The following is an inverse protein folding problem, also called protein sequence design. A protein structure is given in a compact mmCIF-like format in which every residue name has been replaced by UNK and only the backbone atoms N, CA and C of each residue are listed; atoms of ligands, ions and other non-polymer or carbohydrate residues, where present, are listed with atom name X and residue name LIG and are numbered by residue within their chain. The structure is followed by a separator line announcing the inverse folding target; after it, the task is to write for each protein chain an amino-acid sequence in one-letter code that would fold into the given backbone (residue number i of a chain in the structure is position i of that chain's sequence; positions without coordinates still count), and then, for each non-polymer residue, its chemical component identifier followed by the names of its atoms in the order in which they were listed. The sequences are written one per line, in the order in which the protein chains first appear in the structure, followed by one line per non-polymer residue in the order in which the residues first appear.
data_IF_408443677176
#
_entry.id   IF_408443677176
#
_cell.length_a   1.000
_cell.length_b   1.000
_cell.length_c   1.000
_cell.angle_alpha   90.00
_cell.angle_beta   90.00
_cell.angle_gamma   90.00
#
_symmetry.space_group_name_H-M   'P 1'
#
loop_
_entity.id
_entity.type
_entity.pdbx_description
1 polymer ?
#
# COMPACT_ATOMS: atom_id res chain seq x y z
N UNK A 1 3.89 19.06 12.99
CA UNK A 1 2.85 19.46 12.52
C UNK A 1 2.15 18.92 11.46
N UNK A 2 1.21 17.76 11.54
CA UNK A 2 0.68 17.11 11.18
C UNK A 2 -0.09 17.84 9.52
N UNK A 3 0.43 17.66 8.35
CA UNK A 3 -0.26 18.54 7.27
C UNK A 3 -1.15 17.57 6.28
N UNK A 4 -0.83 16.13 6.46
CA UNK A 4 -1.87 15.13 5.80
C UNK A 4 -1.52 14.22 6.65
N UNK A 5 -3.43 13.73 6.95
CA UNK A 5 -3.52 12.74 7.31
C UNK A 5 -4.11 11.33 6.52
N UNK A 6 -3.25 10.54 6.23
CA UNK A 6 -4.26 9.41 5.07
C UNK A 6 -4.58 8.56 5.58
N UNK A 7 -6.11 8.09 5.40
CA UNK A 7 -7.11 6.55 6.11
C UNK A 7 -7.18 5.95 4.96
N UNK A 8 -6.08 4.75 4.69
CA UNK A 8 -5.93 4.10 3.38
C UNK A 8 -6.72 2.69 3.75
N UNK A 9 -7.67 2.18 2.52
CA UNK A 9 -8.57 0.92 2.88
C UNK A 9 -8.14 -0.62 2.57
N UNK A 10 -6.34 -0.38 3.10
CA UNK A 10 -5.96 -1.71 2.85
C UNK A 10 -3.87 -1.56 2.79
N UNK A 11 -3.38 -2.26 3.17
CA UNK A 11 -1.76 -2.51 3.76
C UNK A 11 -1.14 -2.04 2.50
N UNK A 12 -1.21 -2.70 1.45
CA UNK A 12 -0.55 -2.61 0.03
C UNK A 12 -0.30 -1.09 -0.36
N UNK A 13 -2.19 -0.45 -0.51
CA UNK A 13 -2.33 1.29 -0.85
C UNK A 13 -1.62 2.18 0.11
N UNK A 14 -1.85 1.33 0.96
CA UNK A 14 -1.15 2.83 2.23
C UNK A 14 0.41 2.65 2.22
N UNK A 15 0.65 1.46 2.18
CA UNK A 15 2.68 1.86 1.55
C UNK A 15 3.26 2.55 0.49
N UNK A 16 2.09 1.96 -0.40
CA UNK A 16 2.34 2.73 -1.87
C UNK A 16 2.02 4.28 -1.97
N UNK A 17 1.02 5.29 -1.07
CA UNK A 17 0.69 6.37 -1.02
C UNK A 17 1.75 6.70 0.03
N UNK A 18 2.39 6.11 0.69
CA UNK A 18 3.29 6.89 1.95
C UNK A 18 4.83 6.72 1.00
N UNK A 19 4.80 6.21 0.22
CA UNK A 19 6.30 6.19 -0.52
C UNK A 19 6.01 7.68 -1.64
N UNK A 20 4.84 7.84 -2.14
CA UNK A 20 4.77 8.94 -3.13
C UNK A 20 4.62 10.09 -2.17
N UNK A 21 3.90 9.79 -1.22
CA UNK A 21 4.47 11.41 -0.16
C UNK A 21 6.18 11.43 -0.37
N UNK A 22 6.71 10.45 0.54
CA UNK A 22 8.29 10.72 0.53
C UNK A 22 8.79 11.22 -0.35
N UNK A 23 8.67 10.38 -1.58
CA UNK A 23 9.32 10.51 -2.72
C UNK A 23 9.13 12.22 -3.41
N UNK A 24 8.30 12.54 -3.05
CA UNK A 24 8.05 13.91 -3.52
C UNK A 24 8.33 14.81 -1.97
N UNK A 25 9.07 14.38 -0.87
CA UNK A 25 9.46 16.01 -0.34
C UNK A 25 9.11 15.67 1.41
N UNK A 26 7.98 14.99 1.43
CA UNK A 26 6.87 14.48 2.67
C UNK A 26 7.49 13.63 3.45
N UNK A 27 8.20 13.75 4.97
CA UNK A 27 8.65 12.46 5.95
C UNK A 27 7.46 12.09 6.16
N UNK A 28 7.37 11.31 5.81
CA UNK A 28 5.80 10.19 6.12
C UNK A 28 6.14 8.74 7.46
N UNK A 29 5.35 8.47 8.22
CA UNK A 29 5.10 7.27 8.67
C UNK A 29 3.72 6.57 8.54
N UNK A 30 3.70 5.29 8.01
CA UNK A 30 2.78 4.33 8.18
C UNK A 30 2.18 3.95 9.30
N UNK A 31 1.24 3.57 10.19
CA UNK A 31 0.86 3.23 11.29
C UNK A 31 -0.26 2.32 10.63
N UNK A 32 0.13 0.85 11.54
CA UNK A 32 -0.58 -0.29 11.10
C UNK A 32 -2.50 -0.44 11.78
N UNK A 33 -3.39 -0.44 11.63
CA UNK A 33 -4.57 0.04 12.39
C UNK A 33 -4.49 1.52 13.16
N UNK A 34 -6.08 1.55 13.72
CA UNK A 34 -5.87 2.63 14.37
C UNK A 34 -5.24 2.87 15.20
N UNK A 35 -4.40 4.20 15.25
CA UNK A 35 -3.46 4.23 16.63
C UNK A 35 -4.05 4.59 17.65
N UNK A 36 -3.18 4.49 18.89
CA UNK A 36 -3.30 4.17 20.34
C UNK A 36 -2.68 5.15 20.77
N UNK A 37 -1.78 5.63 20.18
CA UNK A 37 -0.74 6.64 20.90
C UNK A 37 -0.41 7.21 20.52
N UNK A 38 0.39 8.65 20.70
CA UNK A 38 0.53 10.02 20.19
C UNK A 38 0.99 10.00 18.70
N UNK A 39 1.22 11.13 18.14
CA UNK A 39 1.97 11.50 16.60
C UNK A 39 3.71 10.92 16.78
N UNK A 40 3.67 10.05 15.74
CA UNK A 40 5.65 9.67 16.18
C UNK A 40 6.43 11.26 15.24
N UNK A 41 7.27 11.16 15.93
CA UNK A 41 8.28 12.25 15.95
C UNK A 41 8.42 12.36 14.10
N UNK A 42 9.45 13.46 13.61
CA UNK A 42 10.07 13.48 12.58
C UNK A 42 9.05 13.23 11.07
N UNK A 43 8.07 13.01 11.01
CA UNK A 43 6.81 13.22 10.01
C UNK A 43 5.96 14.41 10.16
N UNK A 44 5.54 14.65 8.55
CA UNK A 44 5.18 15.49 8.00
C UNK A 44 3.32 15.33 8.04
N UNK A 45 3.54 13.64 6.91
CA UNK A 45 2.24 12.63 7.23
C UNK A 45 2.26 11.60 7.45
N UNK A 46 0.88 11.23 8.39
CA UNK A 46 0.98 9.94 8.50
C UNK A 46 -0.20 9.17 7.99
N UNK A 47 -0.17 7.87 7.80
CA UNK A 47 -1.17 7.16 6.57
C UNK A 47 -1.09 6.02 7.67
N UNK A 48 -2.60 5.94 7.69
CA UNK A 48 -3.18 4.71 8.59
C UNK A 48 -3.61 4.03 7.50
N UNK A 49 -2.97 2.61 7.93
CA UNK A 49 -3.57 0.93 7.20
C UNK A 49 -4.85 0.44 7.63
N UNK A 50 -5.90 0.48 7.39
CA UNK A 50 -6.97 -0.36 7.48
C UNK A 50 -7.18 -1.69 7.11
N UNK A 51 -7.75 -2.76 7.18
CA UNK A 51 -8.29 -3.43 6.10
C UNK A 51 -9.70 -3.93 6.48
N UNK A 52 -10.14 -2.48 5.51
CA UNK A 52 -11.90 -2.31 5.37
C UNK A 52 -11.85 -1.61 4.36
N UNK A 53 -11.37 -2.55 2.75
CA UNK A 53 -11.79 -2.11 1.28
C UNK A 53 -13.26 -3.18 1.65
N UNK A 54 -13.08 -4.44 1.50
CA UNK A 54 -14.25 -5.55 1.56
C UNK A 54 -14.81 -6.04 3.04
N UNK A 55 -14.53 -5.85 3.73
CA UNK A 55 -15.28 -6.01 5.18
C UNK A 55 -16.77 -4.98 5.19
N UNK A 56 -17.52 -5.84 6.04
CA UNK A 56 -19.31 -5.12 6.07
C UNK A 56 -19.08 -3.27 5.80
N UNK A 57 -19.65 -2.44 5.38
CA UNK A 57 -19.82 -0.77 5.15
C UNK A 57 -19.50 -0.19 6.32
N UNK A 58 -20.51 -0.89 7.47
CA UNK A 58 -20.93 -0.40 9.18
C UNK A 58 -19.22 -0.26 9.80
N UNK A 59 -18.66 -1.45 8.99
CA UNK A 59 -17.16 -1.84 9.96
C UNK A 59 -15.97 -0.82 9.25
N UNK A 60 -15.93 -0.77 8.14
CA UNK A 60 -15.46 0.51 7.27
C UNK A 60 -15.42 1.66 7.74
N UNK A 61 -17.01 1.91 7.76
CA UNK A 61 -16.94 3.44 8.62
C UNK A 61 -16.61 3.51 10.08
N UNK A 62 -17.08 2.43 10.53
CA UNK A 62 -16.41 2.97 12.14
C UNK A 62 -14.67 3.01 12.36
N UNK A 63 -13.59 2.01 11.55
CA UNK A 63 -12.53 1.90 11.46
C UNK A 63 -12.17 3.55 10.88
N UNK A 64 -12.73 3.54 9.83
CA UNK A 64 -12.08 4.84 8.90
C UNK A 64 -12.49 6.50 10.19
N UNK A 65 -13.87 6.56 10.63
CA UNK A 65 -13.86 7.24 12.04
C UNK A 65 -13.25 7.70 13.03
N UNK A 66 -12.67 6.35 13.63
CA UNK A 66 -11.44 6.18 14.76
C UNK A 66 -10.39 6.63 14.31
N UNK A 67 -9.85 6.48 13.08
CA UNK A 67 -8.80 6.81 12.77
C UNK A 67 -8.83 8.87 12.78
N UNK A 68 -9.86 8.91 11.49
CA UNK A 68 -10.31 10.60 11.65
C UNK A 68 -10.21 10.76 12.94
N UNK A 69 -10.99 10.72 13.82
CA UNK A 69 -10.60 11.03 15.66
C UNK A 69 -9.14 11.07 16.00
N UNK A 70 -8.65 10.05 15.57
CA UNK A 70 -7.12 10.23 16.31
C UNK A 70 -6.50 11.38 15.19
N UNK A 71 -6.72 11.08 13.92
CA UNK A 71 -6.06 12.36 13.22
C UNK A 71 -6.51 13.75 13.44
N UNK A 72 -7.84 14.36 13.88
CA UNK A 72 -8.17 15.54 14.70
C UNK A 72 -7.52 15.67 15.83
N UNK A 73 -7.50 14.81 16.64
CA UNK A 73 -6.59 14.93 17.80
C UNK A 73 -5.35 15.53 17.86
N UNK A 74 -4.12 14.55 16.72
CA UNK A 74 -2.97 15.31 16.00
C UNK A 74 -2.83 16.72 15.87
N UNK A 75 -4.25 17.40 15.49
CA UNK A 75 -4.10 18.71 14.63
C UNK A 75 -3.74 18.71 13.41
N UNK A 76 -4.41 17.13 12.41
CA UNK A 76 -4.21 17.59 11.28
C UNK A 76 -4.99 18.41 10.16
N UNK A 77 -4.12 18.71 9.03
CA UNK A 77 -4.90 19.81 8.43
C UNK A 77 -5.81 19.77 7.46
N UNK A 78 -5.25 18.65 6.81
CA UNK A 78 -5.85 17.80 5.32
C UNK A 78 -6.26 16.47 5.80
N UNK A 79 -7.41 15.95 5.23
CA UNK A 79 -7.71 14.40 5.33
C UNK A 79 -7.39 13.29 4.47
N UNK A 80 -7.02 12.51 4.01
CA UNK A 80 -7.19 11.76 2.34
C UNK A 80 -7.56 10.82 2.61
N UNK A 81 -8.51 10.08 2.29
CA UNK A 81 -9.13 8.56 1.96
C UNK A 81 -8.62 7.94 1.13
N UNK A 82 -7.72 7.19 1.32
CA UNK A 82 -7.09 6.55 0.12
C UNK A 82 -7.92 5.45 0.03
N UNK A 83 -8.19 4.59 -1.39
CA UNK A 83 -8.34 3.70 -2.06
C UNK A 83 -7.68 3.52 -3.43
N UNK A 84 -8.17 2.17 -3.93
CA UNK A 84 -7.21 1.38 -5.00
C UNK A 84 -7.47 2.60 -6.39
N UNK A 85 -6.56 2.47 -6.74
CA UNK A 85 -6.45 2.77 -8.38
C UNK A 85 -7.58 2.48 -9.04
N UNK A 86 -7.74 1.48 -9.11
CA UNK A 86 -8.84 0.70 -10.10
C UNK A 86 -10.37 0.61 -9.46
N UNK A 87 -10.80 1.70 -8.51
CA UNK A 87 -11.79 1.76 -7.64
C UNK A 87 -12.30 0.49 -7.43
N UNK A 88 -11.76 -0.62 -6.69
CA UNK A 88 -12.27 -1.61 -6.29
C UNK A 88 -13.13 -1.43 -4.95
N UNK A 89 -14.61 -1.82 -5.52
CA UNK A 89 -16.16 -1.98 -4.44
C UNK A 89 -16.95 -2.64 -5.14
N UNK A 90 -18.30 -2.79 -4.28
CA UNK A 90 -19.36 -3.08 -5.29
C UNK A 90 -20.74 -1.71 -4.60
N UNK A 91 -21.53 -1.67 -5.39
CA UNK A 91 -22.69 -0.98 -5.11
C UNK A 91 -22.89 -0.78 -3.41
N UNK A 92 -22.47 -2.02 -2.54
CA UNK A 92 -22.43 -1.90 -0.84
C UNK A 92 -21.32 -1.30 -0.62
N UNK A 93 -20.00 -0.71 -1.08
CA UNK A 93 -19.70 -0.08 -0.56
C UNK A 93 -17.95 -0.54 -1.44
N UNK A 94 -16.47 -0.07 -0.47
CA UNK A 94 -16.90 0.72 0.57
C UNK A 94 -16.40 2.40 0.65
N UNK A 95 -16.24 3.10 -0.66
CA UNK A 95 -15.61 4.30 -1.05
C UNK A 95 -16.47 4.72 -0.86
N UNK A 96 -17.45 4.66 -1.15
CA UNK A 96 -19.13 5.78 -1.14
C UNK A 96 -19.59 5.79 0.85
N UNK A 97 -19.43 5.09 1.26
CA UNK A 97 -19.82 4.43 2.96
C UNK A 97 -19.03 5.65 3.74
N UNK A 98 -17.78 5.15 3.33
CA UNK A 98 -16.89 6.22 4.21
C UNK A 98 -16.70 7.54 3.55
N UNK A 99 -16.88 7.89 2.66
CA UNK A 99 -16.72 8.97 1.99
C UNK A 99 -17.32 9.99 2.86
N UNK A 100 -18.75 9.51 2.45
CA UNK A 100 -20.18 10.16 3.13
C UNK A 100 -19.65 10.68 4.99
N UNK A 101 -19.14 9.36 5.50
CA UNK A 101 -19.63 9.19 6.65
C UNK A 101 -17.91 11.14 7.35
N UNK A 102 -16.82 10.53 6.74
CA UNK A 102 -15.82 11.58 7.26
C UNK A 102 -16.41 12.73 6.43
N UNK A 103 -16.71 13.12 5.52
CA UNK A 103 -17.58 14.22 5.27
C UNK A 103 -18.54 14.74 6.24
N UNK A 104 -19.51 14.43 6.88
CA UNK A 104 -20.12 14.83 7.82
C UNK A 104 -19.27 14.57 9.19
N UNK A 105 -18.27 13.61 9.26
CA UNK A 105 -17.55 14.27 10.57
C UNK A 105 -16.32 15.56 10.47
N UNK A 106 -16.06 15.74 9.18
CA UNK A 106 -15.35 16.82 9.16
C UNK A 106 -16.14 18.34 7.96
N UNK A 107 -17.76 18.42 8.52
CA UNK A 107 -18.43 19.09 7.99
C UNK A 107 -17.99 20.27 7.17
N UNK A 108 -18.21 19.01 5.82
CA UNK A 108 -17.80 19.70 4.24
C UNK A 108 -19.02 19.24 3.43
N UNK A 109 -19.22 19.71 2.71
CA UNK A 109 -20.30 19.52 1.65
C UNK A 109 -19.99 18.86 0.15
N UNK A 110 -18.41 18.80 -0.15
CA UNK A 110 -18.07 18.43 -1.32
C UNK A 110 -16.49 18.26 -1.19
N UNK A 111 -16.20 17.18 -1.96
CA UNK A 111 -14.89 16.50 -2.11
C UNK A 111 -14.38 16.12 -2.87
N UNK A 112 -13.56 15.40 -3.59
CA UNK A 112 -13.17 15.08 -5.29
C UNK A 112 -12.75 13.67 -4.98
N UNK A 113 -13.01 12.70 -6.51
CA UNK A 113 -12.67 11.65 -6.33
C UNK A 113 -11.20 11.33 -7.38
N UNK A 114 -10.11 11.24 -7.43
CA UNK A 114 -8.76 10.44 -7.74
C UNK A 114 -8.24 9.36 -7.79
N UNK A 115 -8.72 8.28 -8.59
CA UNK A 115 -8.34 6.97 -9.10
C UNK A 115 -6.80 7.01 -9.55
N UNK A 116 -6.41 8.16 -10.12
CA UNK A 116 -5.71 7.92 -11.09
C UNK A 116 -4.14 8.14 -11.04
N UNK A 117 -3.10 6.79 -11.49
CA UNK A 117 -1.75 6.74 -11.33
C UNK A 117 -1.17 6.51 -12.78
N UNK A 118 -1.25 7.79 -13.78
CA UNK A 118 -0.98 7.33 -15.07
C UNK A 118 0.41 6.84 -15.43
N UNK A 119 1.53 6.64 -14.23
CA UNK A 119 3.17 6.10 -14.23
C UNK A 119 2.47 4.11 -14.24
N UNK A 120 1.64 3.85 -13.62
CA UNK A 120 0.91 2.96 -13.44
C UNK A 120 0.19 2.37 -14.55
N UNK A 121 -0.10 3.32 -15.47
CA UNK A 121 -1.38 3.19 -16.80
C UNK A 121 -2.59 3.40 -15.95
N UNK A 122 -3.14 3.68 -14.95
CA UNK A 122 -4.16 4.33 -14.24
C UNK A 122 -4.84 6.04 -15.00
N UNK A 123 -5.35 6.10 -15.50
CA UNK A 123 -5.92 6.96 -16.58
C UNK A 123 -7.33 7.56 -16.19
N UNK A 124 -7.36 8.53 -16.02
CA UNK A 124 -9.21 9.12 -15.79
C UNK A 124 -9.48 10.12 -17.41
N UNK A 125 -10.51 9.92 -17.89
CA UNK A 125 -10.69 10.60 -19.26
C UNK A 125 -12.11 10.34 -19.06
N UNK A 126 -12.95 12.28 -19.46
CA UNK A 126 -14.25 12.23 -19.12
C UNK A 126 -14.69 11.24 -18.10
N UNK A 127 -14.47 11.26 -16.80
CA UNK A 127 -14.93 10.38 -15.60
C UNK A 127 -14.62 8.99 -16.01
N UNK A 128 -14.13 8.55 -16.99
CA UNK A 128 -14.07 7.09 -17.60
C UNK A 128 -12.42 7.00 -16.83
N UNK A 129 -12.53 5.49 -16.33
CA UNK A 129 -11.28 5.05 -15.68
C UNK A 129 -10.71 3.80 -16.70
N UNK A 130 -9.48 4.40 -17.24
CA UNK A 130 -8.78 3.53 -17.88
C UNK A 130 -7.32 2.16 -17.33
N UNK A 131 -7.57 1.53 -17.59
CA UNK A 131 -6.72 0.41 -16.96
C UNK A 131 -5.53 0.06 -18.22
N UNK A 132 -4.53 0.70 -18.12
CA UNK A 132 -3.69 0.72 -19.47
C UNK A 132 -4.33 1.28 -20.55
N UNK A 133 -4.70 0.71 -21.67
CA UNK A 133 -5.14 0.63 -22.80
C UNK A 133 -6.49 0.41 -23.06
N UNK A 134 -7.22 -0.22 -21.98
CA UNK A 134 -8.71 -0.54 -22.11
C UNK A 134 -9.26 -0.04 -21.17
N UNK A 135 -10.77 -0.04 -21.14
CA UNK A 135 -11.45 0.45 -20.51
C UNK A 135 -11.50 -0.25 -18.82
N UNK A 136 -11.90 0.46 -17.65
CA UNK A 136 -11.96 -0.77 -16.29
C UNK A 136 -12.22 -1.72 -16.24
N UNK A 137 -13.75 -2.03 -17.29
CA UNK A 137 -14.72 -3.02 -17.56
C UNK A 137 -14.36 -4.31 -18.42
N UNK A 138 -13.34 -3.43 -19.55
CA UNK A 138 -12.75 -4.48 -20.34
C UNK A 138 -11.14 -5.28 -19.95
N UNK A 139 -10.62 -4.52 -18.98
CA UNK A 139 -9.20 -5.39 -18.16
C UNK A 139 -9.50 -6.62 -17.42
N UNK A 140 -8.47 -6.85 -16.71
CA UNK A 140 -8.71 -8.16 -15.90
C UNK A 140 -9.43 -7.65 -14.76
N UNK A 141 -9.56 -6.46 -14.36
CA UNK A 141 -10.69 -6.09 -13.15
C UNK A 141 -12.22 -6.58 -13.07
N UNK A 142 -12.79 -6.99 -14.67
CA UNK A 142 -13.57 -7.42 -15.16
C UNK A 142 -13.81 -8.60 -14.46
N UNK A 143 -13.26 -9.59 -14.17
CA UNK A 143 -12.93 -10.42 -13.83
C UNK A 143 -12.56 -10.57 -11.95
N UNK A 144 -12.37 -9.41 -11.75
CA UNK A 144 -11.58 -9.73 -10.03
C UNK A 144 -12.33 -10.67 -9.08
N UNK A 145 -11.80 -11.50 -8.16
CA UNK A 145 -12.33 -12.20 -7.53
C UNK A 145 -13.03 -11.31 -6.10
N UNK A 146 -13.09 -10.72 -5.69
CA UNK A 146 -13.48 -9.72 -4.65
C UNK A 146 -14.88 -9.17 -5.01
N UNK A 147 -14.40 -8.21 -6.08
CA UNK A 147 -15.22 -6.80 -6.51
C UNK A 147 -14.75 -6.88 -7.88
N UNK A 148 -15.65 -7.59 -8.89
CA UNK A 148 -15.66 -7.54 -10.58
C UNK A 148 -15.99 -5.90 -10.94
N UNK A 149 -15.27 -5.20 -11.63
CA UNK A 149 -15.72 -4.08 -12.07
C UNK A 149 -15.90 -4.22 -13.45
N UNK A 150 -17.46 -4.19 -13.41
CA UNK A 150 -18.41 -4.48 -14.68
C UNK A 150 -19.13 -3.12 -15.95
N UNK A 151 -18.54 -1.72 -15.00
CA UNK A 151 -18.60 -0.59 -15.50
C UNK A 151 -17.24 0.29 -15.46
N UNK A 152 -17.30 0.96 -16.53
CA UNK A 152 -15.79 2.33 -16.09
C UNK A 152 -15.92 3.86 -15.83
N UNK A 153 -17.49 4.18 -15.86
CA UNK A 153 -17.90 5.44 -15.59
C UNK A 153 -17.28 5.81 -14.11
N UNK A 154 -16.78 6.47 -13.78
CA UNK A 154 -17.02 6.35 -11.85
C UNK A 154 -18.14 7.53 -11.27
N UNK A 155 -18.70 8.07 -11.83
CA UNK A 155 -19.72 9.08 -11.91
C UNK A 155 -20.46 8.08 -10.96
N UNK A 156 -20.71 6.72 -12.23
CA UNK A 156 -22.32 5.63 -11.57
C UNK A 156 -21.75 4.62 -10.53
N UNK A 157 -20.35 4.57 -10.71
CA UNK A 157 -19.46 3.73 -9.75
C UNK A 157 -19.74 4.18 -8.00
N UNK A 158 -19.55 5.42 -8.40
CA UNK A 158 -19.53 6.23 -6.88
C UNK A 158 -21.49 6.45 -6.44
N UNK A 159 -22.31 6.43 -7.42
CA UNK A 159 -23.38 6.79 -6.63
C UNK A 159 -24.22 5.61 -7.02
N UNK A 160 -24.01 4.58 -6.99
CA UNK A 160 -24.21 3.43 -6.51
C UNK A 160 -24.08 2.96 -5.50
N UNK A 161 -23.15 3.33 -4.30
CA UNK A 161 -22.85 3.12 -3.54
C UNK A 161 -23.06 4.33 -2.15
N UNK A 162 -23.30 5.39 -2.71
CA UNK A 162 -23.17 6.96 -1.87
C UNK A 162 -24.50 7.79 -1.90
N UNK A 163 -24.26 8.75 -1.60
CA UNK A 163 -25.69 9.14 -0.98
C UNK A 163 -26.14 10.80 -1.41
N UNK A 164 -24.99 11.45 -2.49
CA UNK A 164 -25.23 12.50 -3.42
C UNK A 164 -24.60 12.26 -4.59
N UNK A 165 -24.89 13.00 -5.86
CA UNK A 165 -24.47 13.00 -7.30
C UNK A 165 -22.91 13.09 -7.50
N UNK A 166 -22.66 12.55 -7.92
CA UNK A 166 -21.14 13.05 -8.95
C UNK A 166 -21.02 13.45 -9.82
N UNK A 167 -19.95 14.64 -10.11
CA UNK A 167 -19.74 15.13 -11.53
C UNK A 167 -18.27 14.97 -11.65
N UNK A 168 -18.15 15.77 -13.18
CA UNK A 168 -16.78 15.24 -13.76
C UNK A 168 -16.16 17.04 -13.89
N UNK A 169 -14.84 16.81 -13.36
CA UNK A 169 -13.89 17.61 -14.49
C UNK A 169 -13.17 17.46 -15.57
N UNK A 170 -13.16 17.51 -16.67
CA UNK A 170 -12.98 16.70 -17.35
C UNK A 170 -11.20 17.42 -17.73
N UNK A 171 -10.25 16.17 -18.33
CA UNK A 171 -8.99 16.64 -18.52
C UNK A 171 -8.60 18.45 -19.36
N UNK A 172 -9.61 18.65 -20.02
CA UNK A 172 -9.63 19.65 -20.51
C UNK A 172 -9.76 21.00 -19.67
N UNK A 173 -10.56 21.30 -18.96
CA UNK A 173 -10.37 22.06 -17.74
C UNK A 173 -9.31 22.09 -16.73
N UNK A 174 -8.27 20.84 -16.51
CA UNK A 174 -7.06 21.34 -16.36
C UNK A 174 -6.34 21.13 -16.89
N UNK A 175 -6.40 21.20 -18.32
CA UNK A 175 -5.60 21.88 -19.19
C UNK A 175 -5.49 23.49 -19.14
N UNK A 176 -7.09 24.50 -19.43
CA UNK A 176 -6.99 25.36 -18.72
C UNK A 176 -6.58 25.85 -17.83
N UNK A 177 -5.59 25.12 -16.66
CA UNK A 177 -5.31 25.26 -14.95
C UNK A 177 -6.21 25.63 -14.04
N UNK A 178 -5.31 26.07 -13.00
CA UNK A 178 -5.69 26.22 -11.82
C UNK A 178 -7.11 26.96 -11.38
N UNK A 179 -7.00 27.96 -12.00
CA UNK A 179 -8.17 29.16 -11.86
C UNK A 179 -9.44 28.46 -12.47
N UNK A 180 -9.54 28.01 -13.80
CA UNK A 180 -10.74 27.20 -14.44
C UNK A 180 -10.84 26.04 -13.79
N UNK A 181 -10.27 25.03 -13.39
CA UNK A 181 -10.65 24.12 -12.40
C UNK A 181 -11.41 24.55 -11.21
N UNK A 182 -10.53 25.63 -10.72
CA UNK A 182 -11.50 25.99 -9.04
C UNK A 182 -12.68 26.34 -9.76
N UNK A 183 -12.77 26.97 -10.44
CA UNK A 183 -13.95 27.39 -11.21
C UNK A 183 -15.27 26.61 -11.33
N UNK A 184 -14.93 25.52 -12.23
CA UNK A 184 -15.71 24.49 -12.69
C UNK A 184 -15.85 23.35 -10.86
N UNK A 185 -15.20 23.48 -10.18
CA UNK A 185 -15.23 22.62 -9.04
C UNK A 185 -16.55 23.69 -8.19
N UNK A 186 -16.16 24.95 -7.92
CA UNK A 186 -17.18 25.76 -7.24
C UNK A 186 -18.53 25.53 -8.05
N UNK A 187 -18.67 25.80 -9.10
CA UNK A 187 -19.71 25.81 -10.09
C UNK A 187 -20.20 23.97 -10.03
N UNK A 188 -19.70 22.53 -10.02
CA UNK A 188 -20.23 21.65 -9.43
C UNK A 188 -20.65 21.69 -8.35
N UNK A 189 -20.36 22.76 -7.17
CA UNK A 189 -20.91 22.49 -5.63
C UNK A 189 -22.26 23.81 -5.82
N UNK A 190 -21.95 24.28 -6.58
CA UNK A 190 -23.31 25.21 -6.52
C UNK A 190 -24.89 24.41 -7.18
N UNK A 191 -24.28 23.59 -8.27
CA UNK A 191 -25.06 22.65 -9.13
C UNK A 191 -25.60 21.66 -7.71
N UNK A 192 -25.12 21.41 -6.90
CA UNK A 192 -25.39 20.25 -5.60
C UNK A 192 -25.36 18.88 -5.73
N UNK A 193 -23.50 19.18 -6.61
CA UNK A 193 -22.59 17.73 -6.77
C UNK A 193 -22.24 17.93 -5.01
N UNK A 194 -21.52 16.49 -4.67
CA UNK A 194 -21.49 16.01 -3.74
C UNK A 194 -19.86 15.83 -4.16
N UNK A 195 -19.98 15.11 -5.30
CA UNK A 195 -18.39 14.23 -5.46
C UNK A 195 -17.81 15.16 -7.29
N UNK A 196 -16.70 15.06 -7.33
CA UNK A 196 -16.03 15.59 -8.50
C UNK A 196 -15.56 14.55 -8.93
N UNK A 197 -15.45 13.86 -10.13
CA UNK A 197 -14.25 12.85 -10.07
C UNK A 197 -13.60 14.13 -11.17
N UNK A 198 -11.94 13.62 -11.11
CA UNK A 198 -11.17 14.30 -11.62
C UNK A 198 -10.29 13.56 -12.67
N UNK A 199 -10.52 14.19 -13.96
CA UNK A 199 -9.67 13.41 -14.90
C UNK A 199 -8.18 13.72 -14.88
N UNK A 200 -7.46 12.33 -15.11
CA UNK A 200 -5.67 12.89 -15.01
C UNK A 200 -5.37 11.60 -16.09
N UNK A 201 -4.60 12.07 -17.24
CA UNK A 201 -3.97 11.25 -18.16
C UNK A 201 -2.62 11.24 -18.03
N UNK A 202 -1.74 11.97 -17.56
CA UNK A 202 -0.34 12.44 -16.86
C UNK A 202 -0.24 12.80 -15.97
N UNK A 203 0.85 12.69 -15.19
CA UNK A 203 1.34 13.57 -13.87
C UNK A 203 0.65 15.10 -14.28
N UNK A 204 1.43 15.84 -14.87
CA UNK A 204 0.88 17.32 -14.77
C UNK A 204 -0.43 17.56 -14.46
N UNK A 205 -1.56 16.66 -15.12
CA UNK A 205 -3.15 17.16 -14.49
C UNK A 205 -2.88 16.78 -12.43
N UNK A 206 -1.96 15.69 -12.32
CA UNK A 206 -2.23 15.50 -10.64
C UNK A 206 -1.41 16.39 -9.93
N UNK A 207 -0.49 17.19 -10.51
CA UNK A 207 0.21 18.37 -9.66
C UNK A 207 -0.98 19.57 -9.87
N UNK A 208 -1.73 19.66 -11.28
CA UNK A 208 -2.65 21.23 -11.17
C UNK A 208 -3.64 20.86 -9.88
N UNK A 209 -4.38 19.52 -9.84
CA UNK A 209 -5.07 19.13 -9.23
C UNK A 209 -4.33 19.11 -7.54
N UNK A 210 -3.04 18.97 -7.11
CA UNK A 210 -2.33 18.45 -6.17
C UNK A 210 -2.65 20.65 -5.46
N UNK A 211 -1.92 21.55 -6.75
CA UNK A 211 -2.35 23.16 -6.15
C UNK A 211 -3.35 23.20 -5.68
N UNK A 212 -4.85 23.17 -6.79
CA UNK A 212 -6.46 23.09 -6.64
C UNK A 212 -6.24 22.94 -5.33
N UNK A 213 -6.59 21.57 -4.41
CA UNK A 213 -6.72 21.33 -3.23
C UNK A 213 -5.91 21.43 -2.39
N UNK A 214 -4.99 21.94 -2.23
CA UNK A 214 -4.19 22.06 -1.01
C UNK A 214 -4.31 22.50 0.23
N UNK A 215 -5.45 23.17 0.20
CA UNK A 215 -6.40 23.78 1.52
C UNK A 215 -8.03 22.89 1.48
N UNK A 216 -8.33 21.84 0.29
CA UNK A 216 -9.73 21.11 1.03
C UNK A 216 -8.98 20.08 2.13
N UNK A 217 -10.38 20.31 3.09
CA UNK A 217 -10.65 19.83 4.14
C UNK A 217 -10.20 18.28 4.09
N UNK A 218 -11.24 17.35 3.06
CA UNK A 218 -10.68 16.13 2.65
C UNK A 218 -10.78 16.07 1.03
N UNK A 219 -10.08 15.25 0.81
CA UNK A 219 -9.77 14.55 -0.47
C UNK A 219 -9.74 13.06 -0.82
N UNK A 220 -10.00 12.85 -1.57
CA UNK A 220 -9.88 11.41 -1.68
C UNK A 220 -9.43 10.26 -3.33
N UNK A 221 -8.80 9.30 -3.48
CA UNK A 221 -8.03 8.65 -4.83
C UNK A 221 -7.19 7.82 -4.15
N UNK A 222 -6.29 7.58 -5.15
CA UNK A 222 -5.22 6.80 -5.05
C UNK A 222 -3.82 7.14 -4.77
N UNK A 223 -3.26 6.94 -4.93
CA UNK A 223 -2.01 7.52 -4.86
C UNK A 223 -1.35 8.99 -5.53
N UNK A 224 -1.82 8.97 -6.94
CA UNK A 224 -1.53 10.45 -7.43
C UNK A 224 -1.71 11.38 -7.21
N UNK A 225 -3.17 11.60 -6.65
CA UNK A 225 -3.22 13.32 -6.03
C UNK A 225 -2.32 13.56 -5.02
N UNK A 226 -1.95 12.26 -4.15
CA UNK A 226 -1.35 12.55 -2.73
C UNK A 226 0.63 12.79 -3.50
N UNK A 227 0.90 12.45 -4.63
CA UNK A 227 1.99 13.05 -4.96
C UNK A 227 2.03 14.50 -5.36
N UNK A 228 0.75 15.01 -5.90
CA UNK A 228 0.52 16.28 -6.65
C UNK A 228 0.44 17.35 -5.43
N UNK A 229 -0.11 17.02 -4.07
CA UNK A 229 0.03 17.61 -2.44
C UNK A 229 1.13 17.40 -2.23
N UNK A 230 1.93 16.43 -2.01
CA UNK A 230 2.89 16.28 -1.32
C UNK A 230 3.88 17.28 -2.09
N UNK A 231 3.97 17.47 -3.49
CA UNK A 231 4.70 18.91 -4.22
C UNK A 231 4.71 20.14 -3.97
N UNK A 232 3.70 20.19 -3.62
CA UNK A 232 2.63 21.52 -2.75
C UNK A 232 2.97 21.99 -1.12
N UNK A 233 3.60 21.02 -0.94
CA UNK A 233 3.88 21.03 0.46
C UNK A 233 4.95 20.66 0.89
N UNK A 234 5.66 20.69 0.06
CA UNK A 234 7.49 20.05 -0.20
C UNK A 234 8.26 21.51 0.29
N UNK A 235 8.79 21.64 1.81
CA UNK A 235 9.96 22.78 2.23
C UNK A 235 11.16 21.99 2.14
N UNK A 236 11.28 20.63 2.25
CA UNK A 236 12.52 19.57 2.14
C UNK A 236 12.41 18.76 1.09
N UNK A 237 14.04 18.79 0.85
CA UNK A 237 14.57 18.23 0.00
C UNK A 237 14.19 16.77 -0.11
N UNK A 238 14.22 15.86 -1.36
CA UNK A 238 13.28 14.59 -1.29
C UNK A 238 14.60 13.55 -0.73
N UNK A 239 15.81 13.66 0.01
CA UNK A 239 16.73 13.31 0.50
C UNK A 239 16.70 13.00 1.97
N UNK A 240 16.04 13.99 2.66
CA UNK A 240 15.59 14.32 3.87
C UNK A 240 14.64 13.88 4.28
N UNK A 241 13.52 13.83 3.25
CA UNK A 241 12.38 13.12 3.49
C UNK A 241 12.13 11.33 3.79
N UNK A 242 13.13 10.92 2.90
CA UNK A 242 13.66 9.69 2.99
C UNK A 242 14.42 8.86 4.03
N UNK A 243 15.23 9.75 4.81
CA UNK A 243 16.00 9.58 5.63
C UNK A 243 16.07 8.64 6.70
N UNK A 244 14.74 8.77 7.61
CA UNK A 244 14.22 8.24 8.88
C UNK A 244 13.89 6.63 8.30
N UNK A 245 13.26 5.74 6.83
CA UNK A 245 13.39 4.99 6.58
C UNK A 245 14.30 4.38 5.87
N UNK A 246 15.64 4.76 5.79
CA UNK A 246 16.76 4.52 4.99
C UNK A 246 17.37 3.30 5.70
N UNK A 247 17.52 2.16 4.77
CA UNK A 247 17.38 0.38 6.00
C UNK A 247 18.55 0.87 6.69
N UNK A 248 18.49 -0.24 7.61
CA UNK A 248 19.65 0.34 9.19
C UNK A 248 20.96 -0.91 8.04
N UNK A 249 22.07 -0.71 9.10
CA UNK A 249 23.24 -1.67 8.72
C UNK A 249 23.16 -2.66 9.69
N UNK A 250 23.34 -4.03 9.24
CA UNK A 250 23.63 -5.41 9.35
C UNK A 250 23.13 -6.10 8.50
N UNK A 251 22.71 -7.41 9.00
CA UNK A 251 22.43 -8.57 8.43
C UNK A 251 21.33 -8.45 7.63
N UNK A 252 20.97 -9.35 6.54
CA UNK A 252 19.85 -9.30 5.90
C UNK A 252 19.15 -10.52 5.91
N UNK A 253 18.37 -10.86 5.76
CA UNK A 253 17.61 -11.93 4.80
C UNK A 253 16.36 -12.32 4.03
N UNK A 254 16.40 -12.96 2.94
CA UNK A 254 14.96 -12.73 2.05
C UNK A 254 13.59 -14.32 2.64
N UNK A 255 12.91 -13.90 2.76
CA UNK A 255 11.50 -14.62 3.37
C UNK A 255 10.86 -14.56 1.93
N UNK A 256 10.70 -15.83 1.05
CA UNK A 256 9.52 -15.41 -0.16
C UNK A 256 8.05 -16.34 0.18
N UNK A 257 7.34 -15.98 0.68
CA UNK A 257 5.74 -17.07 0.35
C UNK A 257 4.83 -16.86 -0.92
N UNK A 258 5.17 -15.72 -1.29
CA UNK A 258 4.45 -15.28 -2.70
C UNK A 258 4.51 -16.08 -3.43
N UNK A 259 3.78 -16.99 -4.11
CA UNK A 259 3.54 -17.79 -5.35
C UNK A 259 2.94 -17.24 -6.82
N UNK A 260 3.30 -15.91 -6.67
CA UNK A 260 2.85 -15.06 -8.13
C UNK A 260 3.99 -15.44 -9.17
N UNK A 261 3.76 -15.16 -10.40
CA UNK A 261 4.61 -14.92 -11.16
C UNK A 261 6.10 -14.61 -11.69
N UNK A 262 5.45 -13.36 -11.28
CA UNK A 262 7.10 -12.30 -10.48
C UNK A 262 7.74 -12.95 -9.73
N UNK A 263 7.27 -13.52 -8.37
CA UNK A 263 8.02 -13.80 -7.25
C UNK A 263 8.77 -15.42 -7.76
N UNK A 264 8.08 -16.05 -9.05
CA UNK A 264 8.54 -17.34 -9.44
C UNK A 264 10.03 -16.74 -9.87
N UNK A 265 10.25 -15.47 -10.96
CA UNK A 265 11.03 -15.13 -11.70
C UNK A 265 12.26 -14.45 -10.66
N UNK A 266 11.93 -13.52 -9.32
CA UNK A 266 12.80 -13.30 -8.16
C UNK A 266 13.53 -13.93 -7.67
N UNK A 267 12.77 -15.31 -7.07
CA UNK A 267 13.55 -16.45 -6.48
C UNK A 267 14.25 -17.49 -7.32
N UNK A 268 13.78 -17.37 -8.67
CA UNK A 268 14.62 -18.23 -9.87
C UNK A 268 15.93 -17.75 -9.98
N UNK A 269 16.27 -16.46 -10.22
CA UNK A 269 17.24 -15.41 -10.80
C UNK A 269 17.94 -15.57 -9.29
N UNK A 270 17.39 -14.84 -7.84
CA UNK A 270 18.10 -15.11 -6.65
C UNK A 270 18.98 -16.27 -6.57
N UNK A 271 18.36 -17.06 -6.47
CA UNK A 271 19.11 -18.31 -6.02
C UNK A 271 20.31 -18.78 -6.49
N UNK A 272 20.35 -18.28 -8.16
CA UNK A 272 22.03 -18.33 -8.51
C UNK A 272 22.95 -17.18 -7.97
N UNK A 273 22.78 -16.09 -6.95
CA UNK A 273 23.70 -15.56 -6.51
C UNK A 273 23.95 -15.48 -4.78
N UNK A 274 22.71 -16.16 -4.15
CA UNK A 274 22.58 -16.36 -2.85
C UNK A 274 22.50 -17.69 -2.07
N UNK A 275 22.89 -17.89 -1.38
CA UNK A 275 22.15 -19.39 -0.55
C UNK A 275 20.73 -19.53 -0.21
N UNK A 276 20.69 -20.23 -1.09
CA UNK A 276 18.69 -20.36 -0.90
C UNK A 276 18.37 -21.95 -0.10
N UNK A 277 17.37 -21.90 0.76
CA UNK A 277 16.83 -23.02 1.01
C UNK A 277 15.15 -23.14 0.39
N UNK A 278 14.50 -24.16 0.45
CA UNK A 278 13.32 -24.45 0.40
C UNK A 278 12.32 -24.98 1.21
N UNK A 279 11.39 -24.52 1.66
CA UNK A 279 10.29 -24.62 2.85
C UNK A 279 9.67 -26.00 2.28
N UNK A 280 9.91 -26.86 3.60
CA UNK A 280 9.42 -28.56 3.28
C UNK A 280 8.35 -28.35 4.20
N UNK A 281 6.90 -28.21 3.36
CA UNK A 281 5.62 -27.97 3.72
C UNK A 281 5.18 -29.70 4.88
N UNK A 282 5.55 -30.14 4.74
CA UNK A 282 5.37 -31.52 5.20
C UNK A 282 6.17 -31.28 6.78
N UNK A 283 7.52 -30.39 6.71
CA UNK A 283 7.65 -30.02 8.12
C UNK A 283 6.88 -29.39 8.99
N UNK A 284 6.13 -28.24 8.33
CA UNK A 284 5.44 -27.01 8.93
C UNK A 284 3.64 -27.60 9.65
N UNK A 285 3.30 -28.67 9.53
CA UNK A 285 1.76 -29.00 9.55
C UNK A 285 2.05 -29.21 11.02
N UNK A 286 2.53 -30.22 12.17
CA UNK A 286 2.20 -30.02 13.20
C UNK A 286 3.03 -28.79 13.59
N UNK A 287 2.65 -28.22 15.00
CA UNK A 287 3.47 -27.21 16.16
C UNK A 287 4.88 -27.69 16.37
N UNK A 288 4.90 -28.75 17.18
CA UNK A 288 6.51 -29.34 17.60
C UNK A 288 7.09 -29.23 16.19
N UNK A 289 7.04 -29.81 15.02
CA UNK A 289 7.81 -30.11 14.19
C UNK A 289 8.20 -28.76 13.28
N UNK A 290 7.17 -27.85 13.26
CA UNK A 290 7.18 -26.24 12.96
C UNK A 290 8.03 -25.68 14.30
N UNK A 291 7.99 -25.55 15.11
CA UNK A 291 9.11 -25.13 15.96
C UNK A 291 10.50 -25.60 15.42
N UNK A 292 10.86 -26.74 15.79
CA UNK A 292 12.07 -27.19 15.52
C UNK A 292 12.79 -26.94 14.03
N UNK A 293 11.56 -27.00 13.51
CA UNK A 293 11.99 -26.59 11.83
C UNK A 293 12.23 -25.24 11.53
N UNK A 294 11.31 -23.98 12.22
CA UNK A 294 11.52 -22.52 12.95
C UNK A 294 13.45 -22.88 12.70
N UNK A 295 13.37 -23.24 13.97
CA UNK A 295 14.90 -23.23 14.45
C UNK A 295 15.68 -23.45 13.72
N UNK A 296 15.89 -24.67 13.20
CA UNK A 296 16.86 -25.58 11.70
C UNK A 296 17.14 -24.17 11.25
N UNK A 297 15.87 -23.81 10.29
CA UNK A 297 16.05 -23.04 9.24
C UNK A 297 16.82 -21.37 9.68
N UNK A 298 16.47 -20.93 11.22
CA UNK A 298 17.26 -19.71 11.61
C UNK A 298 18.96 -20.20 12.07
N UNK A 299 19.14 -20.82 12.42
CA UNK A 299 20.35 -21.52 12.69
C UNK A 299 21.12 -21.67 10.64
N UNK A 300 20.45 -22.33 10.17
CA UNK A 300 21.07 -22.39 8.35
C UNK A 300 21.36 -21.13 8.43
N UNK A 301 20.41 -19.20 8.69
CA UNK A 301 20.41 -18.68 7.95
C UNK A 301 21.78 -18.07 9.16
N UNK A 302 21.85 -18.00 9.91
CA UNK A 302 22.55 -17.74 10.84
C UNK A 302 23.88 -18.16 10.65
N UNK A 303 24.24 -18.95 10.25
CA UNK A 303 25.44 -19.93 9.79
C UNK A 303 26.00 -19.53 8.35
N UNK A 304 25.18 -18.71 7.65
CA UNK A 304 25.60 -18.60 6.59
C UNK A 304 26.56 -17.40 6.61
N UNK A 305 27.65 -17.70 5.45
CA UNK A 305 28.75 -15.98 5.36
C UNK A 305 29.06 -16.20 3.95
N UNK A 306 28.14 -15.23 3.15
CA UNK A 306 27.68 -14.78 2.06
C UNK A 306 27.24 -13.25 1.84
N UNK A 307 27.96 -12.50 0.75
CA UNK A 307 27.77 -11.12 0.33
C UNK A 307 26.66 -10.65 0.48
N UNK A 308 25.40 -11.47 -0.36
CA UNK A 308 24.07 -11.21 -0.23
C UNK A 308 23.38 -12.00 0.80
N UNK A 309 22.02 -11.38 0.71
CA UNK A 309 21.29 -11.94 2.39
C UNK A 309 20.78 -13.44 1.97
N UNK A 310 20.98 -14.37 2.60
CA UNK A 310 20.32 -15.99 2.63
C UNK A 310 18.56 -15.73 2.57
N UNK A 311 18.48 -16.39 1.74
CA UNK A 311 16.66 -16.93 1.42
C UNK A 311 16.01 -18.12 1.89
N UNK A 312 14.89 -18.22 2.55
CA UNK A 312 13.80 -18.57 2.79
C UNK A 312 12.73 -18.73 1.61
N UNK A 313 12.40 -19.61 1.40
CA UNK A 313 11.85 -19.67 0.08
C UNK A 313 10.56 -21.00 0.62
N UNK A 314 9.01 -20.42 -0.07
CA UNK A 314 7.93 -21.05 -0.09
C UNK A 314 7.63 -21.05 -1.30
N UNK A 315 8.37 -20.27 -2.15
CA UNK A 315 7.71 -19.93 -3.42
C UNK A 315 7.73 -21.38 -3.98
N UNK A 316 6.60 -21.51 -4.81
CA UNK A 316 5.80 -22.80 -5.67
C UNK A 316 5.85 -22.47 -7.05
N UNK A 317 6.15 -23.56 -8.22
CA UNK A 317 5.64 -23.25 -9.56
C UNK A 317 3.98 -23.32 -9.41
N UNK A 318 3.24 -22.99 -10.23
CA UNK A 318 1.80 -23.30 -9.86
C UNK A 318 1.57 -24.95 -9.89
N UNK A 319 2.32 -25.74 -10.90
CA UNK A 319 2.12 -27.25 -10.31
C UNK A 319 2.63 -27.75 -9.27
N UNK A 320 3.43 -27.18 -8.81
CA UNK A 320 4.07 -27.58 -7.29
C UNK A 320 3.13 -27.35 -6.29
N UNK A 321 2.14 -25.75 -6.42
CA UNK A 321 1.52 -25.63 -5.55
C UNK A 321 -0.08 -26.16 -5.47
N UNK A 322 -0.46 -26.74 -7.06
CA UNK A 322 -1.70 -27.85 -6.97
C UNK A 322 -1.55 -28.99 -6.61
N UNK A 323 -0.08 -29.77 -6.73
CA UNK A 323 -0.05 -30.77 -6.12
C UNK A 323 0.36 -30.71 -4.07
N UNK A 324 1.12 -29.76 -4.00
CA UNK A 324 0.74 -29.34 -2.42
C UNK A 324 -0.65 -29.32 -1.77
N UNK A 325 -1.31 -28.39 -2.52
CA UNK A 325 -2.79 -28.14 -2.26
C UNK A 325 -3.61 -29.18 -2.08
N UNK A 326 -3.69 -30.38 -3.33
CA UNK A 326 -4.13 -31.71 -3.46
C UNK A 326 -3.57 -32.32 -2.13
N UNK A 327 -2.61 -32.61 -1.68
CA UNK A 327 -2.50 -33.45 -0.57
C UNK A 327 -2.30 -33.03 1.10
N UNK A 328 -2.53 -31.73 1.02
CA UNK A 328 -2.44 -31.25 2.64
C UNK A 328 -3.78 -30.32 2.65
N UNK A 329 -4.53 -29.94 1.45
CA UNK A 329 -5.43 -28.74 1.70
C UNK A 329 -4.15 -27.03 1.13
N UNK A 330 -5.54 -26.26 0.59
CA UNK A 330 -4.46 -24.86 -0.03
C UNK A 330 -4.89 -24.36 1.94
N UNK A 331 -6.07 -23.92 2.09
CA UNK A 331 -5.52 -23.83 3.40
C UNK A 331 -4.65 -24.02 4.57
N UNK A 332 -4.84 -25.00 5.21
CA UNK A 332 -3.87 -25.61 6.10
C UNK A 332 -2.58 -25.32 5.68
N UNK A 333 -2.02 -25.86 3.88
CA UNK A 333 -0.68 -25.37 3.51
C UNK A 333 -0.46 -24.06 3.51
N UNK A 334 -1.13 -23.16 3.11
CA UNK A 334 -1.00 -21.71 3.47
C UNK A 334 -0.53 -21.32 5.23
N UNK A 335 -1.44 -21.66 6.22
CA UNK A 335 -1.49 -21.35 6.98
C UNK A 335 -0.34 -22.16 8.03
N UNK A 336 0.18 -23.20 7.85
CA UNK A 336 1.46 -23.73 7.79
C UNK A 336 2.23 -23.11 7.68
N UNK A 337 2.78 -22.71 6.41
CA UNK A 337 3.76 -21.79 6.08
C UNK A 337 3.62 -20.20 6.35
N UNK A 338 3.00 -19.91 6.26
CA UNK A 338 2.35 -18.17 7.30
C UNK A 338 2.97 -18.84 8.84
N UNK A 339 2.59 -19.72 9.20
CA UNK A 339 2.97 -19.76 10.83
C UNK A 339 4.02 -20.17 11.13
N UNK A 340 5.00 -20.72 10.18
CA UNK A 340 6.40 -20.96 10.23
C UNK A 340 7.02 -19.89 9.69
N UNK A 341 6.98 -19.11 8.97
CA UNK A 341 7.47 -17.65 8.52
C UNK A 341 7.42 -16.52 9.76
N UNK A 342 6.06 -17.28 10.26
CA UNK A 342 5.91 -15.94 12.03
C UNK A 342 7.56 -16.32 12.96
N UNK A 343 7.29 -17.61 13.40
CA UNK A 343 8.32 -18.21 14.12
C UNK A 343 9.67 -17.52 13.69
N UNK A 344 9.53 -18.05 12.21
CA UNK A 344 11.85 -17.69 12.08
C UNK A 344 11.75 -16.42 11.91
N UNK A 345 10.53 -15.60 11.57
CA UNK A 345 11.10 -14.23 11.53
C UNK A 345 11.42 -13.42 13.15
N UNK A 346 10.77 -14.01 14.59
CA UNK A 346 10.96 -13.42 15.50
C UNK A 346 12.57 -14.11 15.63
N UNK A 347 12.55 -15.77 15.62
CA UNK A 347 13.73 -16.29 15.85
C UNK A 347 14.79 -15.22 15.05
N UNK A 348 14.69 -14.69 14.08
CA UNK A 348 15.78 -14.13 13.21
C UNK A 348 16.59 -12.91 13.96
N UNK A 349 15.51 -12.41 14.18
CA UNK A 349 15.40 -10.99 14.72
C UNK A 349 16.09 -11.40 16.09
N UNK A 350 15.93 -12.10 17.13
CA UNK A 350 16.74 -12.46 17.75
C UNK A 350 18.09 -12.63 17.88
N UNK A 351 18.13 -13.65 16.66
CA UNK A 351 19.73 -13.96 16.17
C UNK A 351 20.45 -13.00 16.00
N UNK A 352 20.03 -11.18 15.33
CA UNK A 352 20.10 -10.16 15.25
C UNK A 352 20.32 -9.82 14.10
N UNK A 353 19.11 -10.45 13.02
CA UNK A 353 18.92 -10.10 11.21
C UNK A 353 18.19 -8.66 11.99
N UNK A 354 18.85 -7.47 10.75
CA UNK A 354 18.21 -5.83 11.07
C UNK A 354 17.38 -5.94 10.08
N UNK A 355 17.31 -6.96 8.59
CA UNK A 355 16.85 -6.32 7.28
C UNK A 355 16.15 -7.97 7.09
N UNK A 356 15.20 -7.23 7.00
CA UNK A 356 13.40 -8.18 6.42
C UNK A 356 13.36 -7.94 5.22
N UNK A 357 13.55 -8.63 3.96
CA UNK A 357 13.26 -8.50 2.57
C UNK A 357 12.06 -9.69 2.47
N UNK A 358 10.98 -9.00 2.32
CA UNK A 358 9.78 -10.03 2.41
C UNK A 358 8.52 -10.39 1.04
N UNK A 359 8.81 -11.24 0.19
CA UNK A 359 7.48 -11.15 -1.03
C UNK A 359 6.28 -12.01 -0.23
N UNK A 360 5.44 -11.41 -0.51
CA UNK A 360 3.93 -12.29 -0.32
C UNK A 360 3.26 -10.75 0.60
N UNK A 361 2.04 -10.51 0.27
CA UNK A 361 0.89 -9.83 1.30
C UNK A 361 0.86 -10.10 2.89
N UNK A 362 0.41 -11.94 2.80
CA UNK A 362 0.26 -12.48 3.73
C UNK A 362 1.95 -12.42 4.36
N UNK A 363 2.22 -13.16 4.07
CA UNK A 363 3.92 -13.27 4.28
C UNK A 363 4.29 -12.00 4.96
N UNK A 364 4.13 -11.03 4.85
CA UNK A 364 4.49 -9.48 4.84
C UNK A 364 3.49 -9.12 6.28
N UNK A 365 2.61 -9.66 6.13
CA UNK A 365 1.67 -9.46 7.44
C UNK A 365 2.00 -10.30 8.95
N UNK A 366 2.25 -11.57 8.26
CA UNK A 366 2.59 -12.18 9.32
C UNK A 366 4.07 -12.37 9.71
N UNK A 367 4.98 -11.81 9.40
CA UNK A 367 6.21 -11.14 9.85
C UNK A 367 6.16 -9.99 10.29
N UNK A 368 5.60 -8.83 10.21
CA UNK A 368 4.97 -7.87 10.76
C UNK A 368 4.66 -7.88 12.05
N UNK A 369 3.41 -8.57 11.93
CA UNK A 369 2.83 -8.95 13.36
C UNK A 369 3.80 -9.68 13.99
N UNK A 370 4.75 -10.60 13.60
CA UNK A 370 5.45 -11.56 14.61
C UNK A 370 6.44 -11.22 15.19
N UNK A 371 7.17 -10.09 14.42
CA UNK A 371 8.12 -8.88 15.09
C UNK A 371 7.46 -7.26 15.87
N UNK A 372 6.05 -7.52 16.22
CA UNK A 372 5.41 -6.98 17.02
C UNK A 372 5.39 -5.27 16.98
N UNK A 373 5.46 -4.97 14.86
CA UNK A 373 6.04 -3.91 14.24
C UNK A 373 4.55 -3.02 14.16
N UNK A 374 4.17 -2.12 15.13
CA UNK A 374 2.85 -1.05 14.77
C UNK A 374 2.71 -0.19 13.68
N UNK A 375 4.00 -0.20 13.22
CA UNK A 375 4.21 1.19 12.18
C UNK A 375 5.70 1.60 12.00
N UNK A 376 5.86 2.59 11.00
CA UNK A 376 7.18 2.27 10.21
C UNK A 376 7.29 3.60 9.15
N UNK A 377 8.68 4.41 9.70
CA UNK A 377 9.33 5.34 8.86
C UNK A 377 9.40 4.87 7.40
N UNK A 378 8.47 5.83 6.73
CA UNK A 378 9.13 5.56 5.10
C UNK A 378 10.35 5.72 4.92
N UNK A 379 10.88 4.92 3.62
CA UNK A 379 12.36 5.08 3.50
C UNK A 379 12.72 4.96 1.81
N UNK A 380 13.69 5.16 1.25
CA UNK A 380 13.98 5.14 -0.46
C UNK A 380 13.25 3.98 -1.20
N UNK A 381 12.54 4.22 -2.25
CA UNK A 381 11.95 2.99 -3.32
C UNK A 381 13.16 2.17 -3.86
N UNK A 382 12.74 1.02 -3.43
CA UNK A 382 13.60 0.04 -4.51
C UNK A 382 12.38 -0.22 -5.62
N UNK A 383 11.44 -0.33 -5.46
CA UNK A 383 10.72 -0.20 -6.55
C UNK A 383 9.63 0.58 -6.78
N UNK A 384 8.89 0.64 -7.91
CA UNK A 384 6.96 1.54 -7.43
C UNK A 384 6.36 0.58 -6.44
N UNK A 385 5.87 1.25 -5.44
CA UNK A 385 5.13 0.92 -4.37
C UNK A 385 5.99 -0.14 -3.21
N UNK A 386 7.21 -0.08 -3.24
CA UNK A 386 7.93 -1.00 -2.70
C UNK A 386 9.06 -0.31 -2.08
N UNK A 387 9.37 0.60 -1.07
CA UNK A 387 10.03 1.10 0.12
C UNK A 387 10.90 0.32 0.71
N UNK A 388 11.93 0.51 1.01
CA UNK A 388 12.57 0.40 2.34
C UNK A 388 11.45 1.19 3.82
N UNK A 389 11.86 0.53 4.63
CA UNK A 389 10.68 1.00 5.76
C UNK A 389 11.39 0.66 7.11
N UNK A 390 11.71 1.32 8.43
CA UNK A 390 12.00 1.34 9.48
C UNK A 390 11.03 1.13 10.03
N UNK A 391 10.97 0.10 11.39
CA UNK A 391 10.18 -0.05 12.15
C UNK A 391 10.02 1.36 14.00
N UNK A 392 9.36 1.74 13.93
CA UNK A 392 8.80 2.90 14.92
C UNK A 392 9.43 2.88 16.70
N UNK A 393 9.75 0.94 16.61
CA UNK A 393 9.94 0.45 18.27
C UNK A 393 11.07 -0.62 18.22
N UNK A 394 11.79 -0.82 17.00
CA UNK A 394 12.26 -2.08 16.86
C UNK A 394 13.73 -1.76 16.16
N UNK A 395 14.90 -1.55 15.94
CA UNK A 395 15.65 -1.51 14.86
C UNK A 395 15.70 -2.28 14.08
N UNK A 396 15.01 -2.58 12.93
CA UNK A 396 14.62 -3.35 12.01
C UNK A 396 13.94 -2.62 11.26
N UNK A 397 14.79 -3.17 9.49
CA UNK A 397 14.13 -2.86 8.43
C UNK A 397 13.57 -3.52 7.70
N UNK A 398 12.54 -3.63 6.90
CA UNK A 398 11.68 -4.23 5.98
C UNK A 398 11.37 -3.67 4.65
N UNK A 399 11.17 -4.55 4.04
CA UNK A 399 11.19 -4.07 2.58
C UNK A 399 10.00 -5.02 2.35
N UNK A 400 8.66 -4.68 2.21
CA UNK A 400 7.47 -5.77 2.08
C UNK A 400 7.10 -5.87 0.89
N UNK A 401 7.10 -6.89 -0.26
CA UNK A 401 6.95 -6.75 -1.53
C UNK A 401 5.51 -7.60 -1.47
N UNK A 402 4.23 -6.58 -2.49
CA UNK A 402 3.40 -7.90 -2.73
C UNK A 402 3.62 -8.41 -4.22
N UNK A 403 3.05 -9.75 -4.34
CA UNK A 403 3.13 -10.59 -5.39
C UNK A 403 3.65 -9.83 -6.43
N UNK A 404 2.89 -9.31 -7.24
CA UNK A 404 3.47 -8.97 -8.84
C UNK A 404 4.78 -8.07 -8.88
N UNK A 405 4.63 -7.33 -7.79
CA UNK A 405 5.53 -6.16 -7.82
C UNK A 405 7.20 -6.30 -7.66
N UNK A 406 8.26 -5.36 -8.34
CA UNK A 406 9.02 -5.52 -8.51
C UNK A 406 9.46 -5.85 -10.33
N UNK A 407 10.82 -5.79 -10.20
CA UNK A 407 11.78 -6.25 -11.52
C UNK A 407 12.23 -7.85 -11.12
N UNK A 408 12.70 -8.55 -11.75
CA UNK A 408 13.36 -10.33 -11.50
C UNK A 408 14.80 -9.49 -10.65
N UNK A 409 14.99 -8.80 -10.78
CA UNK A 409 16.66 -8.62 -9.75
C UNK A 409 15.96 -7.87 -8.41
N UNK A 410 15.00 -7.67 -8.16
CA UNK A 410 14.26 -7.46 -7.08
C UNK A 410 15.07 -7.16 -6.08
N UNK A 411 15.28 -8.79 -5.91
CA UNK A 411 16.01 -8.66 -4.05
C UNK A 411 17.46 -8.49 -4.05
N UNK A 412 18.11 -8.74 -5.44
CA UNK A 412 19.51 -8.15 -5.36
C UNK A 412 19.38 -6.48 -5.08
N UNK A 413 18.67 -5.68 -5.73
CA UNK A 413 19.24 -4.23 -6.09
C UNK A 413 18.61 -3.73 -4.78
N UNK A 414 17.70 -4.48 -3.40
CA UNK A 414 16.82 -4.50 -2.25
C UNK A 414 18.19 -3.99 -1.66
N UNK A 415 19.33 -4.82 -1.79
CA UNK A 415 20.78 -4.60 -0.83
C UNK A 415 21.72 -3.77 -1.17
N UNK A 416 21.88 -4.07 -3.03
CA UNK A 416 22.77 -3.00 -3.36
C UNK A 416 23.12 -1.67 -3.82
N UNK A 417 21.96 -1.77 -4.11
CA UNK A 417 21.14 -0.05 -4.14
C UNK A 417 21.34 0.94 -2.90
N UNK A 418 21.46 0.09 -1.55
CA UNK A 418 20.51 0.69 -0.63
C UNK A 418 21.91 0.60 0.39
N UNK A 419 23.32 0.70 0.23
CA UNK A 419 24.73 0.77 0.73
C UNK A 419 24.34 1.45 2.14
N UNK A 420 25.07 1.27 3.72
CA UNK A 420 25.23 1.76 4.61
C UNK A 420 26.26 1.48 5.18
#
# INVERSE_FOLDING_TARGET
MLKIGVIADDFTGATDIASFLVENGMPTVQINDVPTGTQPEGCDAVVISLKTRSCPAQEAIKQSLAALVWLKKQGCQQVYSKYCSTFDSTAEGNIGPVTDALMVALDTSFTVISPALPVNGRTVYQGYLFVMNHLLAESGMRHHPINPMTDSYLPRLMEAQAQGRCGVIPAQTLDEGVAATRAALSRLQQEGYRYAVLDALNERHLEIQGEVLRDAPLVTGGSGLAMGLARQWAKHGVSQARSAGYPLSGRAVVLSGSCSQMTNQQVAFYRQHAPTRDVDVARCLSSETREAYAEALAQWVLSQDSELAPMISATASTQALAAIQQQYGATEASYAVEALFSLLAARLEEGGITRFIVAGGETSGVVTQSLGITGFHIGPCISPGVPWVNALHAPVSLALKSGNFGDESFFIRAQREFQV
#
